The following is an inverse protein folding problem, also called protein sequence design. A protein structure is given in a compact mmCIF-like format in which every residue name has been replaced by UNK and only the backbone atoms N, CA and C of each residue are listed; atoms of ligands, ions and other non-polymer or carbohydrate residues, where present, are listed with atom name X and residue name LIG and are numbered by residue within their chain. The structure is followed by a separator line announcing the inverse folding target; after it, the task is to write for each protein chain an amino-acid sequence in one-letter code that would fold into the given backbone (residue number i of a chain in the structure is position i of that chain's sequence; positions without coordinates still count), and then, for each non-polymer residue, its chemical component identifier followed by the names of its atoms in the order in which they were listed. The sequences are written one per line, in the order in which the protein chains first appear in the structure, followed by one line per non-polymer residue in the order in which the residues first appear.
data_IF_808580206929
#
_entry.id   IF_808580206929
#
_cell.length_a   1.000
_cell.length_b   1.000
_cell.length_c   1.000
_cell.angle_alpha   90.00
_cell.angle_beta   90.00
_cell.angle_gamma   90.00
#
_symmetry.space_group_name_H-M   'P 1'
#
loop_
_entity.id
_entity.type
_entity.pdbx_description
1 polymer ?
#
# COMPACT_ATOMS: atom_id res chain seq x y z
N UNK A 1 -5.30 -49.75 36.27
CA UNK A 1 -6.00 -50.67 36.01
C UNK A 1 -7.40 -50.96 35.91
N UNK A 2 -7.27 -52.10 34.94
CA UNK A 2 -8.86 -52.81 34.08
C UNK A 2 -9.88 -53.03 35.31
N UNK A 3 -11.38 -53.00 34.98
CA UNK A 3 -11.93 -53.63 36.05
C UNK A 3 -13.11 -53.91 34.66
N UNK A 4 -13.37 -54.76 33.81
CA UNK A 4 -14.32 -55.35 33.45
C UNK A 4 -15.33 -56.05 34.53
N UNK A 5 -16.76 -55.14 34.81
CA UNK A 5 -17.48 -57.10 35.76
C UNK A 5 -18.76 -56.35 34.11
N UNK A 6 -18.76 -58.01 34.41
CA UNK A 6 -20.33 -58.45 33.84
C UNK A 6 -21.34 -58.71 34.48
N UNK A 7 -22.57 -58.23 34.36
CA UNK A 7 -23.82 -58.59 35.08
C UNK A 7 -25.39 -59.06 33.92
N UNK A 8 -25.11 -60.14 33.98
CA UNK A 8 -26.52 -61.17 33.26
C UNK A 8 -27.42 -61.24 34.37
N UNK A 9 -28.54 -61.71 34.02
CA UNK A 9 -29.34 -62.27 33.02
C UNK A 9 -30.71 -62.39 32.83
N UNK A 10 -31.06 -62.55 31.49
CA UNK A 10 -33.28 -62.95 31.17
C UNK A 10 -33.59 -63.78 31.86
N UNK A 11 -34.71 -64.01 32.12
CA UNK A 11 -36.03 -65.15 31.66
C UNK A 11 -37.50 -64.29 31.20
N UNK A 12 -37.59 -64.69 30.37
CA UNK A 12 -37.87 -66.14 29.68
C UNK A 12 -39.32 -66.29 29.62
N UNK A 13 -40.03 -66.36 28.77
CA UNK A 13 -41.47 -66.44 28.41
C UNK A 13 -42.16 -66.30 26.95
N UNK A 14 -42.40 -67.00 26.11
CA UNK A 14 -42.39 -67.21 24.58
C UNK A 14 -44.91 -67.21 24.48
N UNK A 15 -45.11 -66.08 24.14
CA UNK A 15 -45.96 -66.42 22.77
C UNK A 15 -47.50 -66.40 22.90
N UNK A 16 -48.58 -66.30 22.01
CA UNK A 16 -48.63 -65.75 20.80
C UNK A 16 -49.96 -64.94 20.77
N UNK A 17 -50.14 -64.40 19.29
CA UNK A 17 -51.22 -64.33 19.19
C UNK A 17 -51.67 -62.61 18.86
N UNK A 18 -51.53 -61.70 18.08
CA UNK A 18 -52.40 -61.11 16.66
C UNK A 18 -51.53 -60.42 15.91
N UNK A 19 -51.80 -60.71 14.57
CA UNK A 19 -51.59 -60.07 13.46
C UNK A 19 -53.47 -59.75 12.39
N UNK A 20 -53.36 -58.68 11.74
CA UNK A 20 -52.37 -57.86 11.19
C UNK A 20 -52.56 -56.36 11.21
N UNK A 21 -52.08 -56.23 10.53
CA UNK A 21 -52.04 -55.47 8.56
C UNK A 21 -51.06 -53.87 8.73
N UNK A 22 -50.67 -53.77 7.31
CA UNK A 22 -50.37 -52.89 6.91
C UNK A 22 -48.83 -52.44 6.71
N UNK A 23 -47.88 -52.22 5.73
CA UNK A 23 -47.13 -51.77 4.74
C UNK A 23 -46.23 -51.22 5.43
N UNK A 24 -44.40 -51.25 5.04
CA UNK A 24 -43.96 -51.25 4.21
C UNK A 24 -42.99 -49.02 4.66
N UNK A 25 -42.39 -49.00 4.11
CA UNK A 25 -40.89 -49.68 3.86
C UNK A 25 -39.66 -49.61 4.46
N UNK A 26 -38.76 -50.49 4.76
CA UNK A 26 -37.30 -50.18 3.94
C UNK A 26 -36.69 -49.19 4.18
N UNK A 27 -35.75 -49.19 5.60
CA UNK A 27 -34.79 -48.38 5.99
C UNK A 27 -33.25 -49.10 5.98
N UNK A 28 -32.81 -49.40 4.89
CA UNK A 28 -31.75 -49.12 4.24
C UNK A 28 -30.61 -48.69 5.18
N UNK A 29 -30.01 -49.45 5.83
CA UNK A 29 -28.52 -48.78 6.19
C UNK A 29 -27.41 -48.48 5.46
N UNK A 30 -27.44 -46.75 5.58
CA UNK A 30 -26.76 -46.47 4.92
C UNK A 30 -25.15 -46.29 5.32
N UNK A 31 -24.54 -46.89 4.73
CA UNK A 31 -22.74 -47.21 5.03
C UNK A 31 -22.20 -45.88 4.61
N UNK A 32 -21.16 -45.68 5.53
CA UNK A 32 -20.38 -44.52 5.53
C UNK A 32 -19.45 -45.07 4.39
N UNK A 33 -20.15 -44.56 3.33
CA UNK A 33 -18.60 -44.32 1.90
C UNK A 33 -18.52 -42.92 1.15
N UNK A 34 -17.38 -42.32 1.97
CA UNK A 34 -16.50 -40.95 2.14
C UNK A 34 -16.59 -40.98 0.30
N UNK A 35 -17.52 -40.37 -0.74
CA UNK A 35 -17.45 -40.22 -2.16
C UNK A 35 -16.46 -39.33 -2.13
N UNK A 36 -15.29 -40.29 -3.83
CA UNK A 36 -14.12 -39.03 -3.76
C UNK A 36 -14.47 -37.86 -3.74
N UNK A 37 -15.67 -37.65 -4.19
CA UNK A 37 -16.72 -35.90 -5.18
C UNK A 37 -16.60 -35.40 -4.04
N UNK A 38 -16.98 -35.33 -2.35
CA UNK A 38 -16.65 -34.75 -1.02
C UNK A 38 -15.90 -34.05 -0.84
N UNK A 39 -14.64 -35.23 -0.93
CA UNK A 39 -13.15 -34.87 -0.59
C UNK A 39 -12.97 -33.72 -1.82
N UNK A 40 -13.11 -33.93 -2.86
CA UNK A 40 -12.82 -32.86 -4.09
C UNK A 40 -13.20 -31.34 -3.30
N UNK A 41 -14.81 -31.45 -3.32
CA UNK A 41 -15.51 -30.06 -2.84
C UNK A 41 -15.09 -29.77 -1.73
N UNK A 42 -14.42 -30.54 -0.72
CA UNK A 42 -14.24 -30.15 0.30
C UNK A 42 -12.57 -29.24 0.18
N UNK A 43 -11.75 -29.90 -0.47
CA UNK A 43 -10.60 -29.21 -0.87
C UNK A 43 -10.59 -28.17 -1.67
N UNK A 44 -11.66 -27.74 -3.18
CA UNK A 44 -11.69 -27.25 -3.33
C UNK A 44 -12.53 -26.03 -2.97
N UNK A 45 -13.44 -26.38 -1.88
CA UNK A 45 -14.09 -25.03 -0.48
C UNK A 45 -12.75 -24.09 0.16
N UNK A 46 -11.70 -25.11 0.30
CA UNK A 46 -10.62 -24.64 1.38
C UNK A 46 -9.61 -23.46 0.47
N UNK A 47 -9.57 -23.59 -1.10
CA UNK A 47 -8.56 -23.30 -2.15
C UNK A 47 -9.68 -21.38 -2.40
N UNK A 48 -11.02 -21.18 -1.60
CA UNK A 48 -11.65 -20.62 -2.12
C UNK A 48 -12.88 -20.38 -3.29
N UNK A 49 -12.94 -21.59 -3.62
CA UNK A 49 -14.21 -22.39 -4.73
C UNK A 49 -15.64 -22.53 -3.28
N UNK A 50 -16.69 -21.91 -4.67
CA UNK A 50 -18.19 -22.05 -3.60
C UNK A 50 -19.10 -23.34 -4.78
N UNK A 51 -19.62 -23.37 -3.79
CA UNK A 51 -20.79 -24.69 -4.26
C UNK A 51 -21.99 -24.04 -5.22
N UNK A 52 -22.67 -24.73 -5.82
CA UNK A 52 -23.55 -23.59 -6.87
C UNK A 52 -24.74 -23.54 -6.12
N UNK A 53 -24.98 -23.61 -4.87
CA UNK A 53 -26.03 -22.52 -3.90
C UNK A 53 -25.34 -21.59 -3.43
N UNK A 54 -23.88 -21.43 -3.11
CA UNK A 54 -22.82 -20.45 -2.58
C UNK A 54 -22.54 -19.50 -3.43
N UNK A 55 -22.44 -20.00 -5.27
CA UNK A 55 -21.94 -19.34 -5.77
C UNK A 55 -22.92 -18.17 -6.60
N UNK A 56 -22.30 -16.82 -6.68
CA UNK A 56 -23.05 -15.32 -6.81
C UNK A 56 -23.11 -14.71 -8.00
N UNK A 57 -22.34 -15.94 -8.75
CA UNK A 57 -22.12 -15.49 -10.58
C UNK A 57 -22.96 -15.69 -11.33
N UNK A 58 -22.85 -16.06 -12.89
CA UNK A 58 -23.74 -16.25 -13.93
C UNK A 58 -23.23 -18.03 -13.69
N UNK A 59 -24.93 -19.06 -14.08
CA UNK A 59 -24.53 -20.26 -13.73
C UNK A 59 -23.76 -20.65 -15.29
N UNK A 60 -23.85 -20.31 -15.78
CA UNK A 60 -22.69 -20.35 -17.30
C UNK A 60 -21.35 -20.67 -17.00
N UNK A 61 -20.64 -19.53 -15.86
CA UNK A 61 -19.69 -19.52 -15.90
C UNK A 61 -18.95 -20.30 -14.30
N UNK A 62 -20.37 -20.74 -13.30
CA UNK A 62 -19.74 -21.87 -12.94
C UNK A 62 -19.10 -23.06 -12.97
N UNK A 63 -18.28 -22.81 -12.13
CA UNK A 63 -16.99 -24.41 -12.12
C UNK A 63 -16.86 -25.54 -11.12
N UNK A 64 -17.55 -26.60 -11.80
CA UNK A 64 -17.18 -27.96 -10.62
C UNK A 64 -15.83 -28.05 -10.08
N UNK A 65 -15.68 -28.43 -9.07
CA UNK A 65 -14.44 -28.87 -7.86
C UNK A 65 -13.76 -29.36 -8.78
N UNK A 66 -13.60 -30.32 -9.36
CA UNK A 66 -12.66 -31.17 -10.10
C UNK A 66 -11.86 -30.46 -10.79
N UNK A 67 -13.16 -29.71 -11.50
CA UNK A 67 -12.12 -28.53 -12.76
C UNK A 67 -11.69 -27.35 -11.98
N UNK A 68 -12.29 -26.71 -10.74
CA UNK A 68 -11.74 -25.46 -10.17
C UNK A 68 -9.81 -26.21 -9.63
N UNK A 69 -10.12 -27.37 -9.03
CA UNK A 69 -8.81 -27.68 -8.39
C UNK A 69 -7.46 -27.74 -9.94
N UNK A 70 -7.79 -28.50 -10.65
CA UNK A 70 -7.23 -28.97 -11.74
C UNK A 70 -6.44 -27.35 -12.41
N UNK A 71 -7.65 -26.58 -12.48
CA UNK A 71 -7.48 -25.20 -12.82
C UNK A 71 -6.39 -24.59 -11.62
N UNK A 72 -6.69 -24.73 -10.51
CA UNK A 72 -6.05 -24.09 -9.73
C UNK A 72 -4.53 -24.43 -9.48
N UNK A 73 -4.29 -25.67 -9.49
CA UNK A 73 -3.25 -25.91 -9.61
C UNK A 73 -2.14 -25.75 -10.66
N UNK A 74 -2.58 -25.15 -11.77
CA UNK A 74 -2.31 -25.17 -12.52
C UNK A 74 -1.62 -24.09 -12.97
N UNK A 75 -2.81 -23.20 -13.02
CA UNK A 75 -2.76 -21.31 -12.99
C UNK A 75 -2.15 -20.60 -11.83
N UNK A 76 -2.76 -21.19 -10.42
CA UNK A 76 -2.67 -20.01 -9.82
C UNK A 76 -1.38 -20.00 -9.35
N UNK A 77 -0.08 -20.84 -9.46
CA UNK A 77 1.29 -20.90 -9.14
C UNK A 77 1.95 -19.61 -10.61
N UNK A 78 1.48 -20.26 -11.45
CA UNK A 78 2.17 -18.85 -13.13
C UNK A 78 1.28 -17.20 -12.27
N UNK A 79 -0.09 -17.91 -12.21
CA UNK A 79 -0.38 -16.12 -11.64
C UNK A 79 -0.16 -15.40 -10.19
N UNK A 80 0.56 -16.21 -9.70
CA UNK A 80 0.88 -16.09 -8.17
C UNK A 80 2.77 -15.23 -8.27
N UNK A 81 3.36 -16.20 -9.33
CA UNK A 81 4.70 -15.73 -9.64
C UNK A 81 4.82 -14.31 -10.91
N UNK A 82 3.27 -14.43 -11.87
CA UNK A 82 3.36 -12.93 -12.26
C UNK A 82 2.82 -11.86 -11.12
N UNK A 83 2.42 -12.35 -10.17
CA UNK A 83 1.57 -11.28 -9.04
C UNK A 83 3.03 -10.57 -8.84
N UNK A 84 3.95 -11.40 -7.95
CA UNK A 84 4.85 -11.22 -7.70
C UNK A 84 5.67 -10.35 -8.38
N UNK A 85 6.21 -10.60 -10.19
CA UNK A 85 7.04 -10.29 -10.83
C UNK A 85 6.53 -8.62 -11.17
N UNK A 86 5.15 -8.51 -10.90
CA UNK A 86 4.45 -7.23 -10.97
C UNK A 86 4.84 -6.49 -9.99
N UNK A 87 4.74 -6.72 -8.50
CA UNK A 87 4.79 -6.82 -7.18
C UNK A 87 6.19 -5.42 -7.15
N UNK A 88 7.24 -6.71 -7.37
CA UNK A 88 8.18 -6.41 -7.64
C UNK A 88 8.94 -4.93 -8.76
N UNK A 89 8.02 -5.16 -9.55
CA UNK A 89 8.43 -3.66 -10.97
C UNK A 89 7.25 -2.63 -10.38
N UNK A 90 6.51 -2.50 -9.41
CA UNK A 90 5.75 -1.70 -8.86
C UNK A 90 6.68 -0.74 -8.06
N UNK A 91 7.02 -1.99 -6.60
CA UNK A 91 7.79 -0.93 -5.95
C UNK A 91 9.20 -0.58 -7.01
N UNK A 92 10.09 -1.53 -7.74
CA UNK A 92 11.26 -0.64 -8.39
C UNK A 92 10.85 0.30 -8.78
N UNK A 93 9.42 0.74 -9.86
CA UNK A 93 9.21 1.77 -10.04
C UNK A 93 8.90 3.15 -9.45
N UNK A 94 8.43 2.67 -8.19
CA UNK A 94 7.89 3.85 -6.97
C UNK A 94 9.13 4.63 -6.65
N UNK A 95 10.74 3.04 -6.64
CA UNK A 95 11.53 3.73 -6.10
C UNK A 95 12.49 4.59 -6.56
N UNK A 96 12.08 4.68 -8.53
CA UNK A 96 13.11 5.07 -9.00
C UNK A 96 12.49 6.98 -9.50
N UNK A 97 10.35 6.81 -9.15
CA UNK A 97 9.79 8.22 -8.83
C UNK A 97 10.13 8.79 -8.16
N UNK A 98 10.43 8.02 -6.73
CA UNK A 98 11.00 8.82 -5.66
C UNK A 98 12.39 9.68 -5.64
N UNK A 99 13.57 8.66 -6.02
CA UNK A 99 14.81 9.47 -6.19
C UNK A 99 14.93 10.31 -7.12
N UNK A 100 13.56 10.07 -8.57
CA UNK A 100 14.06 10.91 -9.68
C UNK A 100 13.56 12.56 -8.80
N UNK A 101 12.29 12.32 -8.03
CA UNK A 101 11.47 13.50 -7.29
C UNK A 101 12.68 14.24 -6.66
N UNK A 102 13.55 13.67 -5.88
CA UNK A 102 14.77 14.52 -4.57
C UNK A 102 15.69 14.57 -5.73
N UNK A 103 16.08 13.99 -6.58
CA UNK A 103 16.85 14.67 -7.58
C UNK A 103 16.46 15.85 -8.19
N UNK A 104 15.22 16.34 -8.58
CA UNK A 104 14.59 17.13 -9.32
C UNK A 104 14.26 18.42 -8.27
N UNK A 105 14.05 18.16 -6.88
CA UNK A 105 14.03 18.86 -5.85
C UNK A 105 15.55 19.89 -5.78
N UNK A 106 16.28 19.05 -5.53
CA UNK A 106 17.69 19.41 -5.27
C UNK A 106 18.50 20.20 -6.51
N UNK A 107 17.79 19.85 -7.63
CA UNK A 107 17.85 20.80 -9.59
C UNK A 107 17.37 22.18 -8.52
N UNK A 108 16.04 22.22 -8.92
CA UNK A 108 15.33 23.84 -8.50
C UNK A 108 15.87 24.23 -7.46
N UNK A 109 15.98 23.59 -6.43
CA UNK A 109 16.62 24.33 -5.07
C UNK A 109 17.94 25.44 -5.49
N UNK A 110 18.98 24.66 -6.11
CA UNK A 110 20.10 24.98 -6.76
C UNK A 110 19.69 26.03 -7.86
N UNK A 111 18.81 26.42 -8.76
CA UNK A 111 19.14 27.34 -9.86
C UNK A 111 18.49 28.28 -9.00
N UNK A 112 17.16 28.31 -8.23
CA UNK A 112 16.53 29.37 -7.35
C UNK A 112 17.92 30.21 -6.62
N UNK A 113 18.91 29.14 -5.49
CA UNK A 113 19.64 30.00 -5.34
C UNK A 113 20.70 30.51 -5.55
N UNK A 114 21.29 29.95 -7.22
CA UNK A 114 21.49 31.06 -8.51
C UNK A 114 20.94 31.66 -8.42
N UNK A 115 19.48 31.69 -8.88
CA UNK A 115 19.06 33.14 -9.40
C UNK A 115 18.81 34.23 -8.06
N UNK A 116 18.59 34.12 -6.90
CA UNK A 116 18.93 34.67 -6.22
C UNK A 116 19.60 35.85 -5.55
N UNK A 117 21.13 34.48 -5.88
CA UNK A 117 22.69 35.46 -5.61
C UNK A 117 22.65 35.95 -6.98
N UNK A 118 22.58 35.96 -7.91
CA UNK A 118 22.41 36.83 -8.93
C UNK A 118 21.70 38.18 -9.22
N UNK A 119 20.67 38.14 -8.79
CA UNK A 119 19.85 38.96 -8.30
C UNK A 119 20.36 39.94 -7.44
N UNK A 120 20.86 39.31 -6.22
CA UNK A 120 21.69 40.04 -5.10
C UNK A 120 22.92 40.70 -5.52
N UNK A 121 23.47 40.23 -6.54
CA UNK A 121 25.14 40.59 -6.85
C UNK A 121 24.70 41.84 -8.14
N UNK A 122 23.47 41.43 -8.59
CA UNK A 122 23.36 42.51 -9.47
C UNK A 122 22.45 44.16 -9.34
N UNK A 123 21.83 43.67 -7.92
CA UNK A 123 21.44 44.60 -7.38
C UNK A 123 22.69 45.66 -6.57
N UNK A 124 23.67 44.93 -5.93
CA UNK A 124 24.63 45.58 -5.92
C UNK A 124 25.29 46.70 -6.83
N UNK A 125 25.71 45.97 -7.59
CA UNK A 125 26.06 46.69 -9.24
C UNK A 125 25.58 47.61 -9.33
N UNK A 126 23.90 47.51 -9.59
CA UNK A 126 22.96 48.53 -9.83
C UNK A 126 23.14 50.01 -8.36
N UNK A 127 23.10 49.71 -7.52
CA UNK A 127 23.45 50.52 -6.53
C UNK A 127 25.03 51.38 -6.67
N UNK A 128 25.89 51.02 -6.74
CA UNK A 128 27.19 51.29 -7.19
C UNK A 128 27.39 52.16 -8.18
N UNK A 129 26.45 52.13 -9.26
CA UNK A 129 26.23 52.70 -10.60
C UNK A 129 25.50 53.53 -10.13
N UNK A 130 24.76 53.87 -8.87
CA UNK A 130 23.21 54.98 -8.54
C UNK A 130 22.10 54.82 -9.46
N UNK A 131 22.03 53.13 -10.02
CA UNK A 131 20.80 53.14 -11.35
C UNK A 131 20.02 52.93 -10.25
N UNK A 132 19.02 53.62 -9.67
CA UNK A 132 17.62 53.21 -7.92
C UNK A 132 16.79 52.65 -9.52
N UNK A 133 16.20 53.10 -10.79
CA UNK A 133 15.34 51.97 -11.23
C UNK A 133 15.62 50.81 -11.70
N UNK A 134 17.02 50.25 -11.54
CA UNK A 134 17.30 49.19 -11.89
C UNK A 134 17.35 48.39 -11.07
N UNK A 135 17.66 48.72 -9.65
CA UNK A 135 17.98 48.31 -8.35
C UNK A 135 16.21 48.13 -8.01
N UNK A 136 15.49 48.84 -7.96
CA UNK A 136 14.00 48.80 -7.61
C UNK A 136 13.01 47.75 -8.44
N UNK A 137 13.46 47.38 -9.62
CA UNK A 137 12.82 46.10 -10.47
C UNK A 137 14.01 44.81 -10.13
N UNK A 138 14.86 45.03 -9.78
CA UNK A 138 15.81 43.69 -9.64
C UNK A 138 14.83 43.32 -7.77
N UNK A 139 14.45 44.68 -7.18
CA UNK A 139 14.37 44.18 -5.51
C UNK A 139 13.05 43.45 -5.90
N UNK A 140 11.72 44.18 -7.03
CA UNK A 140 10.33 43.68 -7.36
C UNK A 140 11.06 42.48 -7.62
N UNK A 141 11.90 41.73 -8.70
CA UNK A 141 12.68 40.37 -9.16
C UNK A 141 12.80 39.31 -7.92
N UNK A 142 13.39 39.75 -6.98
CA UNK A 142 13.72 39.12 -5.86
C UNK A 142 12.53 38.85 -4.67
N UNK A 143 11.70 39.55 -4.88
CA UNK A 143 10.41 39.52 -3.92
C UNK A 143 9.61 38.20 -4.82
N UNK A 144 9.11 38.36 -6.32
CA UNK A 144 8.86 37.35 -6.98
C UNK A 144 9.37 36.21 -6.52
N UNK A 145 10.31 35.79 -7.44
CA UNK A 145 11.38 35.15 -6.80
C UNK A 145 10.91 34.36 -5.81
N UNK A 146 10.97 34.91 -4.53
CA UNK A 146 10.72 34.60 -3.34
C UNK A 146 9.71 34.41 -2.98
N UNK A 147 8.66 34.19 -3.52
CA UNK A 147 7.04 33.55 -3.69
C UNK A 147 7.31 32.70 -4.07
N UNK A 148 7.95 32.11 -5.38
CA UNK A 148 8.00 31.29 -6.19
C UNK A 148 9.13 30.36 -5.41
N UNK A 149 9.75 30.08 -4.38
CA UNK A 149 10.66 29.58 -3.79
C UNK A 149 10.50 28.10 -3.57
N UNK A 150 11.39 27.25 -4.16
CA UNK A 150 11.19 25.38 -4.01
C UNK A 150 10.84 25.26 -2.68
N UNK A 151 9.37 24.61 -2.01
CA UNK A 151 9.54 24.27 -1.07
C UNK A 151 10.08 23.07 -0.89
N UNK A 152 11.34 22.85 -0.44
CA UNK A 152 12.23 21.72 -0.34
C UNK A 152 11.32 20.88 0.55
N UNK A 153 10.65 19.80 -0.23
CA UNK A 153 9.71 19.10 -0.03
C UNK A 153 8.85 18.03 -0.78
N UNK A 154 8.98 16.50 -0.89
CA UNK A 154 7.97 15.76 -1.54
C UNK A 154 6.98 16.34 -2.10
N UNK A 155 7.02 17.10 -2.97
CA UNK A 155 5.79 17.33 -4.14
C UNK A 155 4.76 18.19 -3.21
N UNK A 156 5.09 19.04 -2.91
CA UNK A 156 3.26 19.75 -2.27
C UNK A 156 2.37 20.14 -3.33
N UNK A 157 1.56 18.91 -2.74
CA UNK A 157 0.34 19.23 -3.34
C UNK A 157 -0.19 20.24 -2.77
N UNK A 158 -1.51 20.97 -3.75
CA UNK A 158 -2.29 21.97 -2.55
C UNK A 158 -2.61 21.52 -1.32
N UNK A 159 -2.63 23.22 -0.38
CA UNK A 159 -1.98 22.34 0.73
C UNK A 159 -3.64 21.42 0.84
N UNK A 160 -4.07 20.30 1.79
CA UNK A 160 -5.28 19.60 1.85
C UNK A 160 -6.39 20.34 2.39
N UNK A 161 -7.56 20.71 1.42
CA UNK A 161 -8.96 21.76 2.43
C UNK A 161 -8.78 21.73 3.78
N UNK A 162 -9.07 22.62 4.87
CA UNK A 162 -8.78 22.77 5.63
C UNK A 162 -9.41 21.43 6.78
N UNK A 163 -10.96 21.21 6.43
CA UNK A 163 -11.50 20.08 6.70
C UNK A 163 -11.18 18.78 6.94
N UNK A 164 -10.08 18.40 5.65
CA UNK A 164 -8.92 17.34 5.95
C UNK A 164 -7.96 17.45 6.53
N UNK A 165 -7.56 18.67 7.10
CA UNK A 165 -6.59 19.00 8.13
C UNK A 165 -7.20 19.00 9.25
N UNK A 166 -8.32 19.12 9.47
CA UNK A 166 -9.07 19.61 10.86
C UNK A 166 -9.70 17.95 11.30
N UNK A 167 -10.03 16.86 10.22
CA UNK A 167 -10.18 15.33 10.44
C UNK A 167 -8.73 14.72 10.90
N UNK A 168 -8.20 14.89 10.28
CA UNK A 168 -6.44 14.59 10.28
C UNK A 168 -5.94 14.73 12.11
N UNK A 169 -6.17 16.15 12.52
CA UNK A 169 -6.13 16.31 13.32
C UNK A 169 -6.75 15.86 14.99
N UNK A 170 -8.07 15.67 14.49
CA UNK A 170 -9.12 15.39 15.46
C UNK A 170 -9.11 13.81 15.32
N UNK A 171 -8.22 12.98 14.68
CA UNK A 171 -8.42 11.62 14.32
C UNK A 171 -7.03 11.09 14.74
N UNK A 172 -7.14 10.34 16.38
CA UNK A 172 -6.05 10.25 17.33
C UNK A 172 -4.86 8.99 16.73
N UNK A 173 -5.90 8.49 15.98
CA UNK A 173 -4.96 7.28 14.73
C UNK A 173 -4.32 7.31 13.79
N UNK A 174 -4.64 8.63 12.68
CA UNK A 174 -4.06 9.15 11.57
C UNK A 174 -2.52 9.36 11.99
N UNK A 175 -1.91 9.59 11.06
CA UNK A 175 -0.45 9.77 10.81
C UNK A 175 -0.45 10.92 10.33
N UNK A 176 0.28 12.43 11.31
CA UNK A 176 0.23 13.32 10.26
C UNK A 176 1.46 13.95 11.04
N UNK A 177 2.40 14.57 9.92
CA UNK A 177 3.83 15.11 10.24
C UNK A 177 4.26 15.67 11.53
N UNK A 178 3.05 16.02 12.51
CA UNK A 178 3.05 16.65 13.97
C UNK A 178 3.16 15.28 14.81
N UNK A 179 2.36 14.12 14.36
CA UNK A 179 1.80 13.23 14.79
C UNK A 179 2.31 11.75 14.05
N UNK A 180 3.72 11.50 14.19
CA UNK A 180 4.41 10.11 13.78
C UNK A 180 3.54 8.78 14.59
N UNK A 181 3.27 8.76 15.75
CA UNK A 181 2.71 7.87 16.37
C UNK A 181 1.75 7.35 15.97
N UNK A 182 0.88 8.11 14.83
CA UNK A 182 -0.15 6.94 14.16
C UNK A 182 -0.05 5.58 13.65
N UNK A 183 -1.21 5.17 13.81
CA UNK A 183 -1.08 3.67 12.55
C UNK A 183 -0.88 3.59 11.38
N UNK A 184 0.15 3.34 10.75
CA UNK A 184 0.58 3.20 9.43
C UNK A 184 -0.52 3.10 8.59
N UNK A 185 -0.61 1.33 9.27
CA UNK A 185 -2.15 0.74 8.50
C UNK A 185 -2.97 0.98 8.53
N UNK A 186 -4.01 2.02 9.30
CA UNK A 186 -5.09 2.40 9.25
C UNK A 186 -4.99 3.62 8.53
N UNK A 187 -3.88 4.64 8.56
CA UNK A 187 -3.40 6.09 7.62
C UNK A 187 -3.31 5.36 6.32
N UNK A 188 -2.80 4.55 5.84
CA UNK A 188 -2.62 3.96 4.35
C UNK A 188 -4.23 3.78 3.96
N UNK A 189 -5.08 2.66 4.85
CA UNK A 189 -6.28 2.19 4.23
C UNK A 189 -7.21 3.59 4.16
N UNK A 190 -6.69 4.55 5.24
CA UNK A 190 -8.18 5.75 5.21
C UNK A 190 -7.86 6.63 3.60
N UNK A 191 -6.21 6.71 3.98
CA UNK A 191 -6.31 7.46 2.46
C UNK A 191 -6.52 6.53 1.21
N UNK A 192 -6.40 5.33 0.86
CA UNK A 192 -7.19 4.45 0.08
C UNK A 192 -8.65 4.48 -0.58
N UNK A 193 -9.10 4.76 0.83
CA UNK A 193 -10.34 4.62 0.86
C UNK A 193 -10.63 5.82 0.76
N UNK A 194 -10.47 7.12 0.74
CA UNK A 194 -11.27 8.42 1.10
C UNK A 194 -11.11 8.59 -0.81
N UNK A 195 -9.93 8.35 -1.74
CA UNK A 195 -10.05 8.19 -3.20
C UNK A 195 -11.03 7.30 -3.54
N UNK A 196 -11.06 5.99 -3.06
CA UNK A 196 -12.12 5.60 -3.78
C UNK A 196 -13.54 6.25 -3.75
N UNK A 197 -14.10 6.22 -2.26
CA UNK A 197 -15.25 7.43 -2.36
C UNK A 197 -15.44 8.65 -3.06
N UNK A 198 -13.97 9.44 -3.67
CA UNK A 198 -14.04 10.17 -4.49
C UNK A 198 -15.18 9.81 -6.14
N UNK A 199 -14.44 8.79 -6.28
CA UNK A 199 -14.81 8.12 -7.31
C UNK A 199 -16.06 7.83 -7.71
N UNK A 200 -16.70 6.56 -6.82
CA UNK A 200 -17.61 6.00 -6.62
C UNK A 200 -18.83 7.09 -6.19
N UNK A 201 -18.35 7.34 -5.30
CA UNK A 201 -19.45 8.56 -4.75
C UNK A 201 -19.20 9.96 -4.89
N UNK A 202 -19.00 10.06 -5.92
CA UNK A 202 -18.70 12.52 -6.72
C UNK A 202 -19.73 13.32 -6.08
N UNK A 203 -20.97 12.98 -5.57
CA UNK A 203 -21.92 14.03 -4.97
C UNK A 203 -21.61 14.01 -3.46
N UNK A 204 -20.62 12.75 -2.31
CA UNK A 204 -20.39 13.16 -1.03
C UNK A 204 -19.72 14.44 -0.76
N UNK A 205 -20.08 15.36 0.27
CA UNK A 205 -18.90 16.19 0.57
C UNK A 205 -17.96 15.57 1.79
N UNK A 206 -16.83 16.82 1.28
CA UNK A 206 -15.96 16.14 2.07
C UNK A 206 -15.86 15.46 3.19
N UNK A 207 -16.38 16.19 3.77
CA UNK A 207 -16.94 15.50 5.97
C UNK A 207 -17.94 14.18 5.83
N UNK A 208 -18.84 14.44 4.58
CA UNK A 208 -19.89 13.00 4.70
C UNK A 208 -18.62 11.81 4.38
N UNK A 209 -17.62 12.04 3.48
CA UNK A 209 -16.96 11.24 2.99
C UNK A 209 -15.93 10.76 3.86
N UNK A 210 -15.14 11.66 4.90
CA UNK A 210 -14.16 11.59 5.97
C UNK A 210 -14.79 11.20 7.08
N UNK A 211 -16.21 10.94 7.30
CA UNK A 211 -16.74 10.26 8.50
C UNK A 211 -17.22 8.29 7.66
N UNK A 212 -17.57 8.13 6.79
CA UNK A 212 -17.77 6.88 5.98
C UNK A 212 -15.81 6.38 5.94
N UNK A 213 -15.13 6.92 5.61
CA UNK A 213 -13.61 6.19 5.70
C UNK A 213 -13.06 6.31 7.49
N UNK A 214 -13.79 7.31 8.33
CA UNK A 214 -13.76 6.87 9.72
C UNK A 214 -14.56 5.94 10.18
N UNK A 215 -15.12 5.33 10.03
CA UNK A 215 -16.39 4.48 10.55
C UNK A 215 -15.47 2.92 9.32
N UNK A 216 -15.52 2.93 8.53
CA UNK A 216 -14.92 1.85 7.74
C UNK A 216 -13.48 1.94 8.33
N UNK A 217 -12.49 2.34 8.45
CA UNK A 217 -11.26 1.95 9.24
C UNK A 217 -11.63 1.49 10.44
N UNK A 218 -12.69 1.63 11.27
CA UNK A 218 -13.27 1.01 12.65
C UNK A 218 -13.38 -0.33 12.34
N UNK A 219 -14.03 -0.59 11.51
CA UNK A 219 -15.13 -1.49 10.85
C UNK A 219 -13.52 -2.82 10.72
N UNK A 220 -12.63 -1.96 10.24
CA UNK A 220 -11.86 -3.09 9.46
C UNK A 220 -10.93 -3.87 9.84
N UNK A 221 -10.07 -2.39 11.07
CA UNK A 221 -9.44 -2.52 12.15
C UNK A 221 -9.94 -2.15 13.76
N UNK A 222 -11.19 -3.18 14.01
CA UNK A 222 -11.87 -3.63 15.31
C UNK A 222 -10.55 -3.52 16.31
N UNK A 223 -9.78 -4.34 16.49
CA UNK A 223 -8.42 -4.66 17.13
C UNK A 223 -7.77 -3.06 17.78
N UNK A 224 -7.59 -2.41 16.94
CA UNK A 224 -7.18 -1.35 17.37
C UNK A 224 -7.83 -0.11 18.02
N UNK A 225 -9.09 -0.20 18.00
CA UNK A 225 -9.77 0.21 18.81
C UNK A 225 -10.29 -0.78 20.34
N UNK A 226 -9.87 -1.46 20.76
CA UNK A 226 -9.85 -2.41 21.80
C UNK A 226 -8.85 -1.71 22.77
N UNK A 227 -9.04 -1.50 23.84
CA UNK A 227 -7.87 -1.02 25.30
C UNK A 227 -7.01 -2.24 25.36
N UNK A 228 -5.63 -1.60 24.96
CA UNK A 228 -4.52 -2.32 25.22
C UNK A 228 -3.65 -2.35 26.64
N UNK A 229 -4.08 -2.61 27.48
CA UNK A 229 -3.15 -2.83 28.80
C UNK A 229 -2.30 -3.97 28.46
N UNK A 230 -1.52 -4.31 27.61
CA UNK A 230 -0.37 -4.82 28.03
C UNK A 230 1.12 -5.42 26.65
N UNK A 231 2.22 -4.61 27.25
CA UNK A 231 3.16 -5.65 26.62
C UNK A 231 3.86 -4.24 25.97
N UNK A 232 4.61 -3.24 26.69
CA UNK A 232 5.47 -2.75 26.74
C UNK A 232 6.97 -2.99 25.90
N UNK A 233 7.56 -2.15 24.86
CA UNK A 233 9.23 -1.96 25.19
C UNK A 233 10.16 -2.82 25.04
N UNK A 234 11.28 -2.73 23.97
CA UNK A 234 12.08 -1.69 23.47
C UNK A 234 13.22 -1.91 22.04
N UNK A 235 13.54 -1.04 21.44
CA UNK A 235 14.71 0.18 21.52
C UNK A 235 15.93 -0.05 20.82
N UNK A 236 16.50 0.29 20.51
CA UNK A 236 17.86 0.84 19.52
C UNK A 236 18.36 0.93 18.68
N UNK A 237 18.73 1.85 17.64
CA UNK A 237 20.32 2.82 17.48
C UNK A 237 21.59 2.47 17.58
N UNK A 238 22.37 2.73 16.49
CA UNK A 238 22.47 3.71 15.35
C UNK A 238 23.82 4.36 14.62
N UNK A 239 24.01 4.75 13.37
CA UNK A 239 25.34 5.73 13.02
C UNK A 239 26.78 4.79 12.64
N UNK A 240 27.14 5.87 11.26
CA UNK A 240 28.24 6.50 11.24
C UNK A 240 28.90 6.96 9.73
N UNK A 241 29.32 7.75 9.48
CA UNK A 241 29.50 8.30 7.77
C UNK A 241 30.90 8.20 8.17
N UNK A 242 31.53 8.64 6.11
CA UNK A 242 32.83 9.57 6.02
C UNK A 242 32.72 10.21 4.99
N UNK A 243 33.98 11.47 4.81
CA UNK A 243 34.40 12.40 3.65
C UNK A 243 34.50 11.87 2.81
N UNK A 244 35.07 12.94 1.52
CA UNK A 244 35.73 12.72 0.02
C UNK A 244 36.90 13.09 -0.01
N UNK A 245 37.41 12.77 -1.68
CA UNK A 245 38.33 13.48 -2.39
C UNK A 245 37.83 13.64 -3.78
N UNK A 246 39.49 14.46 -4.47
CA UNK A 246 38.57 15.84 -5.20
C UNK A 246 38.74 15.42 -6.83
N UNK A 247 37.89 15.89 -7.39
CA UNK A 247 38.33 16.70 -8.95
C UNK A 247 39.29 16.16 -10.14
N UNK A 248 38.41 15.42 -11.29
CA UNK A 248 38.74 15.32 -12.36
C UNK A 248 37.89 15.12 -13.28
N UNK A 249 37.91 15.75 -15.12
CA UNK A 249 37.43 16.50 -15.54
C UNK A 249 35.86 15.39 -15.38
N UNK A 250 34.90 16.15 -15.89
CA UNK A 250 33.30 15.67 -16.03
C UNK A 250 32.86 14.73 -17.04
N UNK A 251 33.15 13.31 -16.61
CA UNK A 251 32.27 12.26 -17.63
C UNK A 251 31.72 11.40 -16.44
N UNK A 252 30.66 10.42 -17.43
CA UNK A 252 29.63 9.78 -16.43
C UNK A 252 30.59 8.38 -16.14
N UNK A 253 31.91 8.42 -16.14
CA UNK A 253 32.84 7.72 -15.55
C UNK A 253 33.40 8.26 -13.91
N UNK A 254 32.85 9.60 -14.13
CA UNK A 254 33.67 10.07 -12.46
C UNK A 254 32.30 10.52 -11.92
N UNK A 255 31.08 9.68 -12.30
CA UNK A 255 30.22 9.95 -11.25
C UNK A 255 30.17 8.61 -9.75
N UNK A 256 30.58 9.46 -9.00
CA UNK A 256 29.77 8.30 -7.30
C UNK A 256 29.28 7.01 -7.81
N UNK A 257 29.19 5.76 -7.49
CA UNK A 257 28.91 4.42 -7.41
C UNK A 257 27.10 4.64 -7.73
N UNK A 258 26.46 4.87 -6.51
CA UNK A 258 25.54 5.58 -6.30
C UNK A 258 24.96 6.42 -7.35
N UNK A 259 25.45 7.63 -7.94
CA UNK A 259 24.99 8.50 -8.23
C UNK A 259 24.96 7.49 -10.25
N UNK A 260 25.94 6.58 -10.59
CA UNK A 260 25.61 5.88 -11.86
C UNK A 260 24.72 5.65 -11.72
N UNK A 261 23.89 4.32 -10.68
CA UNK A 261 23.28 3.72 -10.85
C UNK A 261 21.95 4.70 -10.89
N UNK A 262 21.78 6.04 -10.43
CA UNK A 262 20.73 6.39 -10.54
C UNK A 262 20.46 7.08 -11.84
N UNK A 263 21.62 7.21 -12.50
CA UNK A 263 21.70 7.73 -14.03
C UNK A 263 21.20 6.41 -15.07
N UNK A 264 21.26 5.62 -14.64
CA UNK A 264 21.09 4.13 -15.45
C UNK A 264 19.50 3.85 -15.73
N UNK A 265 19.45 4.04 -13.75
CA UNK A 265 17.70 3.78 -13.73
C UNK A 265 16.68 4.64 -14.13
N UNK A 266 17.15 6.42 -14.34
CA UNK A 266 16.73 6.81 -14.97
C UNK A 266 16.46 6.99 -16.58
N UNK A 267 17.68 6.16 -17.12
CA UNK A 267 17.83 5.97 -18.57
C UNK A 267 16.54 4.75 -18.66
N UNK A 268 17.06 4.15 -18.05
CA UNK A 268 16.18 2.66 -17.87
C UNK A 268 14.64 2.64 -17.99
N UNK A 269 14.10 3.68 -17.50
CA UNK A 269 12.47 4.30 -17.13
C UNK A 269 12.33 5.35 -18.15
N UNK A 270 13.46 5.84 -18.98
CA UNK A 270 13.16 6.70 -19.89
C UNK A 270 12.83 8.22 -19.59
N UNK A 271 12.99 8.68 -18.35
CA UNK A 271 12.76 9.32 -17.98
C UNK A 271 13.74 10.69 -17.84
N UNK A 272 15.13 10.65 -18.44
CA UNK A 272 15.82 11.57 -19.22
C UNK A 272 16.78 10.70 -19.82
N UNK A 273 17.71 12.09 -20.70
CA UNK A 273 19.30 11.42 -21.24
C UNK A 273 20.18 11.46 -20.03
N UNK A 274 21.23 10.40 -20.45
CA UNK A 274 22.88 10.49 -20.02
C UNK A 274 23.15 11.89 -19.75
N UNK A 275 22.46 12.60 -20.89
CA UNK A 275 23.72 14.04 -21.02
C UNK A 275 22.58 15.13 -19.86
N UNK A 276 21.80 15.13 -20.29
CA UNK A 276 20.58 15.59 -18.83
C UNK A 276 21.34 15.98 -17.73
N UNK A 277 21.17 14.05 -17.40
CA UNK A 277 21.65 13.99 -16.07
C UNK A 277 22.95 14.56 -15.24
N UNK A 278 23.84 14.61 -16.28
CA UNK A 278 25.75 15.13 -15.99
C UNK A 278 25.29 16.50 -15.98
N UNK A 279 24.95 17.07 -16.88
CA UNK A 279 24.17 18.43 -16.64
C UNK A 279 23.50 19.13 -15.54
N UNK A 280 22.89 18.59 -15.10
CA UNK A 280 22.16 18.76 -13.43
C UNK A 280 23.03 18.16 -12.78
N UNK A 281 23.51 16.71 -12.41
CA UNK A 281 24.03 16.03 -11.26
C UNK A 281 25.34 17.46 -10.68
N UNK A 282 25.20 17.24 -8.85
CA UNK A 282 26.00 18.08 -8.54
C UNK A 282 27.65 17.40 -8.32
N UNK A 283 28.23 18.33 -8.70
CA UNK A 283 29.57 18.14 -8.61
C UNK A 283 30.30 18.37 -7.30
N UNK A 284 30.64 17.74 -6.50
CA UNK A 284 31.62 18.63 -5.38
C UNK A 284 32.94 18.48 -5.89
#
# INVERSE_FOLDING_TARGET
MAEENKGTPIPGEEDPEKAPDGSSEGEEAQEGGETPDAELEARAKRMGWHGKEDYNGPEDRFVDAKTFIEKSETELPITRERLRRLDKRVAKQDKVIKEFGEFHAGVEARAYEKALTDIRREKRDAANAEDMEKYDDLAKQEVELEKTAPKGGPMAGESPPPEITDWANSTPWFKTPDRPGGNTGMTNFAIAHHGELLVEKPGLTIEENLEEVTSEVKRRFPEKFANPKRGDAASVEGTSGTKPPAKGGRSYGDLPADAKAACDSFIAEKLMTKAEYLKQYKWE
#
